data_IF_313073122335
#
_entry.id   IF_313073122335
#
_cell.length_a   1.000
_cell.length_b   1.000
_cell.length_c   1.000
_cell.angle_alpha   90.00
_cell.angle_beta   90.00
_cell.angle_gamma   90.00
#
_symmetry.space_group_name_H-M   'P 1'
#
loop_
_entity.id
_entity.type
_entity.pdbx_description
1 polymer ?
#
# COMPACT_ATOMS: atom_id res chain seq x y z
N UNK A 1 13.29 -6.32 16.88
CA UNK A 1 12.77 -7.77 17.51
C UNK A 1 13.17 -8.15 15.80
N UNK A 2 13.85 -9.07 16.19
CA UNK A 2 14.54 -9.78 15.04
C UNK A 2 13.30 -10.70 13.87
N UNK A 3 12.14 -10.32 13.44
CA UNK A 3 11.39 -10.58 12.79
C UNK A 3 11.41 -10.69 11.32
N UNK A 4 11.94 -11.40 10.60
CA UNK A 4 11.80 -11.65 9.06
C UNK A 4 10.57 -10.60 8.49
N UNK A 5 10.58 -9.49 7.77
CA UNK A 5 9.43 -8.72 7.23
C UNK A 5 8.91 -9.94 6.47
N UNK A 6 7.49 -10.48 5.88
CA UNK A 6 7.20 -11.38 4.72
C UNK A 6 6.76 -10.07 3.14
N UNK A 7 7.53 -11.00 1.93
CA UNK A 7 7.29 -10.08 1.05
C UNK A 7 6.65 -8.95 0.88
N UNK A 8 5.04 -9.16 1.32
CA UNK A 8 4.04 -8.31 1.71
C UNK A 8 3.76 -7.31 2.28
N UNK A 9 4.16 -7.37 2.97
CA UNK A 9 4.45 -6.35 4.00
C UNK A 9 5.68 -5.64 3.72
N UNK A 10 7.10 -5.85 3.12
CA UNK A 10 7.76 -5.07 1.76
C UNK A 10 7.17 -4.27 0.91
N UNK A 11 5.82 -4.92 0.14
CA UNK A 11 5.07 -4.44 -0.90
C UNK A 11 4.47 -3.32 -0.51
N UNK A 12 3.78 -3.25 0.93
CA UNK A 12 3.14 -2.17 1.54
C UNK A 12 4.10 -1.07 1.72
N UNK A 13 5.15 -1.35 2.32
CA UNK A 13 5.89 -0.47 3.01
C UNK A 13 6.69 0.44 1.60
N UNK A 14 6.36 -0.05 0.01
CA UNK A 14 6.29 0.57 -1.00
C UNK A 14 5.70 1.36 -1.19
N UNK A 15 4.42 0.92 -0.96
CA UNK A 15 2.89 1.84 -1.39
C UNK A 15 2.93 2.70 -0.39
N UNK A 16 3.32 3.23 1.16
CA UNK A 16 3.71 4.21 2.00
C UNK A 16 4.16 5.35 1.55
N UNK A 17 5.50 4.94 0.97
CA UNK A 17 6.50 5.48 0.25
C UNK A 17 5.99 6.58 -0.94
N UNK A 18 5.35 5.71 -2.07
CA UNK A 18 5.01 5.89 -3.11
C UNK A 18 3.79 7.20 -2.83
N UNK A 19 2.61 6.83 -1.43
CA UNK A 19 1.66 7.69 -1.54
C UNK A 19 2.36 8.92 -0.93
N UNK A 20 3.37 8.76 0.24
CA UNK A 20 4.29 10.03 0.99
C UNK A 20 4.96 10.78 -0.51
N UNK A 21 5.71 9.93 -1.13
CA UNK A 21 5.86 10.65 -2.35
C UNK A 21 5.11 12.00 -3.31
N UNK A 22 3.92 11.23 -3.41
CA UNK A 22 3.06 12.07 -4.47
C UNK A 22 2.37 12.98 -3.87
N UNK A 23 2.39 12.74 -1.83
CA UNK A 23 1.98 13.72 -1.25
C UNK A 23 2.71 15.07 -1.04
N UNK A 24 3.84 14.82 -1.13
CA UNK A 24 5.23 15.57 -0.56
C UNK A 24 5.19 16.60 -2.09
N UNK A 25 5.25 15.76 -3.29
CA UNK A 25 5.06 16.49 -4.71
C UNK A 25 4.39 17.11 -4.64
N UNK A 26 2.75 16.89 -4.37
CA UNK A 26 1.40 17.76 -4.69
C UNK A 26 1.63 18.99 -3.41
N UNK A 27 2.08 19.06 -2.17
CA UNK A 27 2.27 19.67 -1.32
C UNK A 27 3.52 20.56 -2.10
N UNK A 28 4.85 20.00 -2.79
CA UNK A 28 5.73 21.19 -3.28
C UNK A 28 4.91 21.76 -4.48
N UNK A 29 4.68 21.29 -5.34
CA UNK A 29 4.08 22.17 -6.61
C UNK A 29 2.69 22.98 -6.22
N UNK A 30 2.04 23.17 -5.16
CA UNK A 30 0.98 23.69 -4.79
C UNK A 30 -0.35 23.68 -6.10
N UNK A 31 -0.45 22.32 -6.90
CA UNK A 31 -1.19 22.71 -7.99
C UNK A 31 -2.90 23.09 -7.61
N UNK A 32 -3.32 23.94 -8.70
CA UNK A 32 -4.50 24.36 -8.72
C UNK A 32 -5.73 23.78 -10.17
N UNK A 33 -6.67 23.65 -9.62
CA UNK A 33 -7.52 23.29 -10.80
C UNK A 33 -7.44 21.66 -10.80
N UNK A 34 -6.75 21.77 -12.43
CA UNK A 34 -6.06 20.29 -12.98
C UNK A 34 -5.25 19.51 -12.30
N UNK A 35 -4.16 20.40 -12.01
CA UNK A 35 -3.35 19.77 -11.32
C UNK A 35 -3.78 18.96 -10.03
N UNK A 36 -4.58 19.35 -8.92
CA UNK A 36 -5.39 18.85 -7.96
C UNK A 36 -5.89 17.33 -8.47
N UNK A 37 -6.54 17.04 -9.44
CA UNK A 37 -7.23 16.14 -10.30
C UNK A 37 -6.10 14.89 -10.56
N UNK A 38 -4.97 15.13 -11.02
CA UNK A 38 -3.69 14.88 -11.30
C UNK A 38 -2.81 14.02 -9.92
N UNK A 39 -2.64 14.80 -9.02
CA UNK A 39 -1.99 14.05 -7.47
C UNK A 39 -3.18 13.44 -6.57
N UNK A 40 -4.38 13.53 -6.92
CA UNK A 40 -5.19 13.30 -6.14
C UNK A 40 -6.11 11.82 -7.41
N UNK A 41 -5.68 11.23 -8.67
CA UNK A 41 -5.22 10.30 -8.79
C UNK A 41 -4.29 9.24 -8.81
N UNK A 42 -3.06 10.02 -8.79
CA UNK A 42 -1.68 9.20 -8.15
C UNK A 42 -1.89 8.77 -7.08
N UNK A 43 -2.70 9.48 -5.73
CA UNK A 43 -2.69 9.26 -4.82
C UNK A 43 -3.40 8.03 -4.65
N UNK A 44 -4.73 8.31 -5.56
CA UNK A 44 -6.12 6.92 -4.99
C UNK A 44 -4.76 5.49 -5.45
N UNK A 45 -4.23 6.12 -7.05
CA UNK A 45 -3.72 4.56 -7.28
C UNK A 45 -2.45 4.02 -6.30
N UNK A 46 -1.42 4.86 -5.82
CA UNK A 46 -0.57 4.35 -4.88
C UNK A 46 -1.43 3.84 -4.15
N UNK A 47 -2.38 4.44 -3.32
CA UNK A 47 -2.71 3.74 -2.12
C UNK A 47 -3.52 3.21 -2.31
N UNK A 48 -4.12 2.64 -3.24
CA UNK A 48 -4.93 1.45 -4.14
C UNK A 48 -4.22 0.56 -3.93
N UNK A 49 -3.30 0.27 -4.85
CA UNK A 49 -1.70 -0.73 -4.80
C UNK A 49 -1.91 -1.42 -3.19
N UNK A 50 -1.39 -0.49 -2.10
CA UNK A 50 -1.07 -0.59 -0.86
C UNK A 50 -2.24 -1.21 -0.65
N UNK A 51 -3.39 -1.02 -0.72
CA UNK A 51 -4.77 -1.44 -0.21
C UNK A 51 -5.06 -3.03 -0.68
N UNK A 52 -4.50 -2.57 -1.86
CA UNK A 52 -4.74 -4.42 -2.53
C UNK A 52 -3.91 -5.12 -1.61
N UNK A 53 -2.33 -4.97 -1.77
CA UNK A 53 -1.69 -5.64 -0.72
C UNK A 53 -1.82 -6.10 0.44
N UNK A 54 -2.53 -5.08 1.45
CA UNK A 54 -2.91 -5.39 2.60
C UNK A 54 -4.09 -6.10 2.70
N UNK A 55 -5.16 -6.11 1.88
CA UNK A 55 -6.33 -7.26 1.61
C UNK A 55 -6.07 -8.57 1.42
N UNK A 56 -4.90 -8.50 0.55
CA UNK A 56 -4.26 -10.06 -0.08
C UNK A 56 -3.84 -10.73 1.47
N UNK A 57 -2.71 -9.76 2.73
CA UNK A 57 -1.96 -9.97 3.59
C UNK A 57 -3.25 -10.84 4.38
N UNK A 58 -4.27 -10.00 4.86
CA UNK A 58 -5.31 -10.00 5.71
C UNK A 58 -6.10 -11.41 5.05
N UNK A 59 -6.37 -11.66 3.66
CA UNK A 59 -7.29 -13.14 3.58
C UNK A 59 -5.78 -14.39 3.36
N UNK A 60 -4.78 -14.19 3.45
CA UNK A 60 -3.62 -15.25 3.95
C UNK A 60 -4.00 -15.19 5.78
N UNK A 61 -4.12 -14.38 6.08
CA UNK A 61 -4.52 -14.86 7.66
C UNK A 61 -5.77 -15.20 7.95
N UNK A 62 -6.63 -15.45 7.10
CA UNK A 62 -7.93 -15.86 7.10
C UNK A 62 -7.98 -16.98 6.89
N UNK A 63 -6.68 -17.50 6.33
CA UNK A 63 -6.79 -18.88 5.94
C UNK A 63 -6.62 -19.91 7.14
N UNK A 64 -7.13 -21.08 6.96
CA UNK A 64 -7.08 -22.39 8.04
C UNK A 64 -5.52 -22.83 7.41
N UNK A 65 -5.05 -23.43 8.56
CA UNK A 65 -3.40 -23.95 8.68
C UNK A 65 -3.33 -25.01 7.83
N UNK A 66 -4.11 -25.74 7.58
CA UNK A 66 -3.78 -26.84 5.88
C UNK A 66 -4.11 -25.99 4.41
N UNK A 67 -4.37 -24.77 4.25
CA UNK A 67 -4.63 -24.02 3.00
C UNK A 67 -3.87 -23.28 3.02
N UNK A 68 -3.06 -22.95 3.99
CA UNK A 68 -1.69 -22.03 3.85
C UNK A 68 -0.35 -22.34 2.82
N UNK A 69 0.40 -21.22 1.37
CA UNK A 69 1.20 -21.70 0.83
C UNK A 69 2.39 -21.91 1.88
N UNK A 70 2.68 -23.26 1.29
CA UNK A 70 4.32 -22.82 1.87
C UNK A 70 5.32 -22.29 2.18
N UNK A 71 6.00 -22.12 3.12
CA UNK A 71 7.22 -21.34 3.59
C UNK A 71 7.82 -21.16 2.53
N UNK A 72 8.46 -20.07 2.12
CA UNK A 72 8.95 -19.63 1.09
C UNK A 72 9.83 -19.01 1.80
N UNK A 73 11.36 -19.53 0.61
CA UNK A 73 12.85 -19.01 1.14
C UNK A 73 12.54 -17.18 1.56
N UNK A 74 13.47 -17.07 2.37
CA UNK A 74 13.52 -15.53 3.01
C UNK A 74 13.65 -14.38 1.70
N UNK A 75 13.40 -13.01 2.05
CA UNK A 75 13.20 -12.09 0.62
C UNK A 75 14.53 -12.12 0.38
N UNK A 76 15.65 -11.95 1.03
CA UNK A 76 16.66 -11.64 0.69
C UNK A 76 17.34 -12.80 -0.02
N UNK A 77 17.33 -13.76 -0.16
CA UNK A 77 17.61 -15.08 -0.50
C UNK A 77 16.77 -15.12 -2.11
N UNK A 78 15.52 -14.74 -2.27
CA UNK A 78 14.72 -14.67 -3.53
C UNK A 78 15.86 -13.44 -4.24
N UNK A 79 15.73 -12.26 -3.62
CA UNK A 79 16.38 -11.01 -4.56
C UNK A 79 17.85 -11.18 -4.96
N UNK A 80 18.63 -12.50 -4.33
CA UNK A 80 20.27 -13.38 -5.27
C UNK A 80 20.27 -14.29 -6.00
N UNK A 81 19.21 -14.75 -5.96
CA UNK A 81 18.94 -16.34 -6.81
C UNK A 81 18.39 -15.64 -7.92
N UNK A 82 17.21 -15.37 -7.26
CA UNK A 82 15.73 -14.93 -8.40
C UNK A 82 15.92 -13.46 -9.16
N UNK A 83 15.33 -13.80 -10.39
CA UNK A 83 15.35 -12.35 -11.16
C UNK A 83 14.19 -11.16 -10.46
N UNK A 84 14.36 -10.55 -10.58
CA UNK A 84 13.09 -9.20 -9.78
C UNK A 84 12.07 -9.24 -9.97
N UNK A 85 11.72 -9.41 -11.44
CA UNK A 85 10.03 -9.79 -11.61
C UNK A 85 9.79 -10.98 -11.03
N UNK A 86 10.06 -11.67 -10.62
CA UNK A 86 9.79 -13.22 -10.41
C UNK A 86 9.86 -13.35 -8.50
N UNK A 87 10.41 -12.40 -7.81
CA UNK A 87 10.67 -11.85 -6.88
C UNK A 87 9.33 -11.13 -5.99
N UNK A 88 8.95 -10.36 -7.59
CA UNK A 88 7.96 -9.29 -7.19
C UNK A 88 6.72 -10.38 -7.25
N UNK A 89 6.36 -11.27 -8.29
CA UNK A 89 5.27 -12.06 -8.62
C UNK A 89 5.34 -12.72 -7.45
N UNK A 90 6.09 -14.02 -6.78
CA UNK A 90 5.98 -14.53 -5.60
C UNK A 90 5.61 -13.46 -3.71
N UNK A 91 6.03 -12.69 -4.57
CA UNK A 91 5.91 -11.82 -3.30
C UNK A 91 4.01 -11.18 -3.14
N UNK A 92 3.49 -10.56 -4.54
CA UNK A 92 2.42 -10.61 -4.75
C UNK A 92 1.52 -12.34 -4.53
N UNK A 93 2.30 -13.40 -5.09
CA UNK A 93 1.27 -14.12 -4.82
C UNK A 93 1.10 -14.78 -2.90
N UNK A 94 1.97 -14.43 -2.24
CA UNK A 94 2.34 -14.17 -0.68
C UNK A 94 2.73 -15.70 -0.46
N UNK A 95 3.51 -15.65 1.05
CA UNK A 95 4.27 -17.03 1.06
C UNK A 95 3.89 -17.56 2.35
N UNK A 96 3.68 -18.60 2.91
CA UNK A 96 3.13 -18.86 4.34
C UNK A 96 3.75 -17.98 5.42
N UNK A 97 4.90 -17.32 5.30
CA UNK A 97 4.91 -16.32 6.42
C UNK A 97 4.42 -15.05 6.25
N UNK A 98 3.43 -14.66 5.47
CA UNK A 98 2.38 -13.91 4.91
C UNK A 98 1.31 -13.58 6.18
N UNK A 99 0.58 -15.29 6.07
CA UNK A 99 -0.34 -15.92 7.06
C UNK A 99 0.17 -15.59 8.68
N UNK A 100 1.29 -15.73 8.89
CA UNK A 100 1.48 -15.43 10.39
C UNK A 100 0.70 -14.02 11.27
N UNK A 101 0.32 -13.99 12.11
CA UNK A 101 0.24 -12.89 13.21
C UNK A 101 1.11 -12.58 14.06
N UNK A 102 2.01 -12.01 13.94
CA UNK A 102 3.05 -11.73 14.82
C UNK A 102 2.48 -10.66 15.77
N UNK A 103 1.55 -9.66 15.22
CA UNK A 103 1.12 -8.84 16.17
C UNK A 103 -0.31 -8.38 16.27
N UNK A 104 -0.70 -8.00 17.32
CA UNK A 104 -2.09 -7.78 17.12
C UNK A 104 -2.28 -6.61 18.11
N UNK A 105 -2.95 -5.50 18.08
CA UNK A 105 -3.09 -4.32 18.80
C UNK A 105 -4.82 -3.81 18.12
N UNK A 106 -5.87 -3.88 19.06
CA UNK A 106 -7.25 -3.77 19.53
C UNK A 106 -7.76 -4.37 18.60
N UNK A 107 -7.33 -6.13 18.56
CA UNK A 107 -8.13 -7.06 18.08
C UNK A 107 -7.34 -7.22 16.48
N UNK A 108 -7.27 -6.07 15.67
CA UNK A 108 -6.67 -5.97 14.36
C UNK A 108 -4.80 -6.59 14.32
N UNK A 109 -4.50 -6.84 13.08
CA UNK A 109 -2.97 -7.13 12.91
C UNK A 109 -2.81 -5.77 12.33
N UNK A 110 -1.54 -5.97 11.77
CA UNK A 110 -0.81 -5.06 11.28
C UNK A 110 -1.22 -4.96 9.78
N UNK A 111 -1.52 -5.73 9.11
CA UNK A 111 -2.26 -5.86 7.82
C UNK A 111 -3.70 -4.65 7.95
N UNK A 112 -4.27 -5.10 9.22
CA UNK A 112 -5.56 -4.28 9.61
C UNK A 112 -5.62 -3.29 9.47
N UNK A 113 -4.06 -2.59 10.27
CA UNK A 113 -4.26 -1.53 10.46
C UNK A 113 -3.64 -0.66 9.30
N UNK A 114 -3.01 -0.82 8.22
CA UNK A 114 -2.25 -0.55 6.99
C UNK A 114 -3.63 -0.59 6.17
N UNK A 115 -4.00 -1.63 5.85
CA UNK A 115 -5.60 -1.31 5.54
C UNK A 115 -6.56 -0.10 5.29
N UNK A 116 -6.86 0.00 6.84
CA UNK A 116 -7.34 1.24 7.16
C UNK A 116 -7.07 2.75 6.42
N UNK A 117 -5.57 2.70 6.98
CA UNK A 117 -4.57 3.75 6.72
C UNK A 117 -4.67 3.71 5.06
N UNK A 118 -4.87 3.29 4.30
CA UNK A 118 -4.40 3.11 2.56
C UNK A 118 -5.97 3.23 2.10
N UNK A 119 -7.34 3.05 2.96
CA UNK A 119 -8.47 2.76 2.57
C UNK A 119 -8.63 4.72 2.82
N UNK A 120 -8.16 5.13 3.76
CA UNK A 120 -8.31 6.72 4.30
C UNK A 120 -7.34 7.47 2.97
N UNK A 121 -6.30 7.31 2.80
CA UNK A 121 -5.53 7.62 1.41
C UNK A 121 -6.44 7.36 0.14
N UNK A 122 -6.98 6.67 -0.12
CA UNK A 122 -7.79 6.21 -1.18
C UNK A 122 -8.76 7.32 -1.63
N UNK A 123 -9.55 7.58 -0.39
CA UNK A 123 -10.73 8.46 -0.19
C UNK A 123 -10.41 9.49 -0.30
N UNK A 124 -9.37 10.10 0.51
CA UNK A 124 -8.87 11.27 0.08
C UNK A 124 -8.62 11.91 -1.63
N UNK A 125 -7.64 10.92 -1.95
CA UNK A 125 -7.07 10.94 -3.54
C UNK A 125 -8.33 10.87 -4.59
N UNK A 126 -9.23 10.43 -4.05
CA UNK A 126 -10.75 10.07 -4.67
C UNK A 126 -11.47 11.67 -4.36
N UNK A 127 -11.83 12.00 -3.58
CA UNK A 127 -11.87 13.39 -3.16
C UNK A 127 -11.57 14.28 -3.74
N UNK A 128 -9.91 14.27 -3.67
CA UNK A 128 -9.11 15.52 -4.93
C UNK A 128 -9.89 15.34 -6.23
N UNK A 129 -9.63 14.44 -6.36
CA UNK A 129 -10.21 13.86 -8.04
C UNK A 129 -11.32 14.37 -8.57
N UNK A 130 -12.78 13.78 -7.02
CA UNK A 130 -13.56 14.33 -7.55
C UNK A 130 -14.58 15.60 -7.40
N UNK A 131 -13.62 16.25 -6.36
CA UNK A 131 -14.00 17.68 -6.36
C UNK A 131 -14.00 18.44 -7.49
N UNK A 132 -15.23 19.23 -7.75
CA UNK A 132 -15.25 20.54 -8.32
C UNK A 132 -14.33 21.42 -8.60
N UNK A 133 -13.67 21.82 -9.40
CA UNK A 133 -12.66 22.45 -9.88
C UNK A 133 -13.32 23.79 -9.28
N UNK A 134 -13.34 24.29 -7.82
CA UNK A 134 -14.22 25.77 -7.80
C UNK A 134 -13.12 26.54 -8.61
N UNK A 135 -13.50 27.24 -9.39
CA UNK A 135 -13.10 28.41 -10.35
C UNK A 135 -13.20 29.30 -9.25
N UNK A 136 -12.98 29.74 -8.37
CA UNK A 136 -12.90 30.83 -7.28
C UNK A 136 -11.97 31.42 -8.06
N UNK A 137 -12.02 32.55 -8.43
CA UNK A 137 -10.68 33.68 -8.98
C UNK A 137 -9.80 33.73 -7.40
N UNK A 138 -8.33 33.52 -7.24
CA UNK A 138 -7.21 33.60 -7.17
C UNK A 138 -6.39 35.19 -7.20
N UNK A 139 -7.60 36.40 -7.97
CA UNK A 139 -6.73 37.31 -8.29
C UNK A 139 -7.39 38.23 -8.01
N UNK A 140 -8.01 38.83 -6.70
CA UNK A 140 -7.97 39.86 -6.32
C UNK A 140 -8.02 40.21 -4.44
N UNK A 141 -6.67 40.67 -4.44
CA UNK A 141 -6.41 41.56 -3.33
C UNK A 141 -4.75 41.92 -3.33
#
# INVERSE_FOLDING_TARGET
MGLEPCPLCWLQRFGFMGAAVVSLLAFLHGPVAWGNRVYGLLLALTAGAGLGVAIRQLWLQSLPADQVPACGPSVDYMLEVLPWKEVLATAIRGTGDCAEVVWRFLGLSIPGWTAICFSLLVLIGLYFLLRPARSGGWIRS
#
